data_IF_757708549666
#
_entry.id   IF_757708549666
#
_cell.length_a   1.000
_cell.length_b   1.000
_cell.length_c   1.000
_cell.angle_alpha   90.00
_cell.angle_beta   90.00
_cell.angle_gamma   90.00
#
_symmetry.space_group_name_H-M   'P 1'
#
loop_
_entity.id
_entity.type
_entity.pdbx_description
1 polymer ?
#
# COMPACT_ATOMS: atom_id res chain seq x y z
N UNK A 1 3.06 -3.96 3.75
CA UNK A 1 2.26 -2.82 3.28
C UNK A 1 0.69 -2.82 2.92
N UNK A 2 0.64 -4.32 1.67
CA UNK A 2 -0.72 -4.33 1.27
C UNK A 2 -1.80 -5.03 2.17
N UNK A 3 -1.40 -5.72 3.71
CA UNK A 3 -2.24 -6.65 4.40
C UNK A 3 -2.67 -5.78 5.53
N UNK A 4 -2.44 -4.27 5.71
CA UNK A 4 -3.06 -3.75 6.89
C UNK A 4 -4.14 -2.96 6.38
N UNK A 5 -4.72 -2.89 5.23
CA UNK A 5 -6.03 -2.40 4.73
C UNK A 5 -7.34 -3.79 4.26
N UNK A 6 -6.75 -4.53 3.97
CA UNK A 6 -7.61 -5.67 3.47
C UNK A 6 -8.56 -6.09 4.26
N UNK A 7 -9.46 -5.60 4.34
CA UNK A 7 -10.92 -6.24 5.37
C UNK A 7 -11.89 -6.79 4.48
N UNK A 8 -11.91 -8.12 4.25
CA UNK A 8 -12.72 -9.21 3.24
C UNK A 8 -14.35 -9.11 3.35
N UNK A 9 -14.75 -8.31 4.74
CA UNK A 9 -16.41 -8.28 4.65
C UNK A 9 -16.31 -6.96 4.15
N UNK A 10 -15.51 -5.90 3.30
CA UNK A 10 -16.41 -4.73 3.17
C UNK A 10 -16.46 -4.98 1.63
N UNK A 11 -15.49 -5.72 0.81
CA UNK A 11 -15.51 -6.43 -0.22
C UNK A 11 -17.10 -6.78 -0.67
N UNK A 12 -17.01 -8.05 0.01
CA UNK A 12 -18.65 -8.74 -0.07
C UNK A 12 -19.93 -8.28 0.11
N UNK A 13 -20.18 -7.12 0.96
CA UNK A 13 -20.97 -6.12 1.44
C UNK A 13 -21.23 -5.34 -0.03
N UNK A 14 -20.36 -4.57 -0.73
CA UNK A 14 -19.99 -3.40 -1.76
C UNK A 14 -20.38 -4.10 -3.00
N UNK A 15 -20.41 -5.37 -3.46
CA UNK A 15 -20.68 -6.22 -4.14
C UNK A 15 -22.25 -6.77 -4.12
N UNK A 16 -22.74 -6.82 -3.24
CA UNK A 16 -24.18 -7.38 -2.99
C UNK A 16 -25.62 -7.06 -3.63
N UNK A 17 -25.14 -5.59 -3.78
CA UNK A 17 -26.42 -4.64 -4.22
C UNK A 17 -26.94 -4.70 -5.37
N UNK A 18 -26.04 -5.46 -6.66
CA UNK A 18 -26.28 -5.72 -8.17
C UNK A 18 -26.91 -6.88 -8.38
N UNK A 19 -27.80 -7.42 -7.89
CA UNK A 19 -29.24 -8.51 -7.97
C UNK A 19 -30.58 -8.24 -7.70
N UNK A 20 -31.49 -7.66 -8.54
CA UNK A 20 -32.75 -7.78 -8.45
C UNK A 20 -33.87 -7.29 -9.99
N UNK A 21 -33.99 -8.24 -10.50
CA UNK A 21 -34.83 -8.21 -11.00
C UNK A 21 -35.50 -9.38 -12.52
N UNK A 22 -35.93 -10.48 -12.35
CA UNK A 22 -36.01 -11.65 -12.76
C UNK A 22 -37.27 -11.67 -12.96
N UNK A 23 -37.83 -11.47 -14.17
CA UNK A 23 -39.49 -11.52 -14.34
C UNK A 23 -39.92 -12.56 -15.14
N UNK A 24 -40.67 -13.79 -13.81
CA UNK A 24 -41.28 -15.35 -14.54
C UNK A 24 -41.30 -15.09 -15.66
N UNK A 25 -41.25 -15.74 -16.94
CA UNK A 25 -42.26 -16.37 -17.61
C UNK A 25 -42.58 -17.93 -17.40
N UNK A 26 -43.55 -17.91 -17.39
CA UNK A 26 -43.90 -19.83 -17.60
C UNK A 26 -44.71 -20.47 -18.48
N UNK A 27 -43.32 -21.34 -18.92
CA UNK A 27 -43.45 -22.42 -19.88
C UNK A 27 -42.94 -23.57 -19.76
N UNK A 28 -43.76 -24.44 -19.61
CA UNK A 28 -42.85 -25.84 -19.45
C UNK A 28 -43.15 -27.10 -20.78
N UNK A 29 -41.80 -27.72 -20.51
CA UNK A 29 -41.68 -28.99 -20.83
C UNK A 29 -40.66 -29.35 -21.44
N UNK A 30 -40.09 -30.82 -20.49
CA UNK A 30 -39.15 -31.35 -20.70
C UNK A 30 -37.82 -31.28 -19.35
N UNK A 31 -37.75 -32.41 -18.26
CA UNK A 31 -36.85 -32.54 -17.27
C UNK A 31 -35.97 -33.43 -18.02
N UNK A 32 -35.11 -33.16 -18.27
CA UNK A 32 -33.35 -34.06 -18.68
C UNK A 32 -32.67 -33.70 -16.96
N UNK A 33 -32.44 -34.73 -16.50
CA UNK A 33 -31.26 -33.89 -14.98
C UNK A 33 -30.38 -32.75 -15.57
N UNK A 34 -31.07 -31.78 -15.37
CA UNK A 34 -29.89 -30.84 -15.35
C UNK A 34 -28.67 -30.96 -14.51
N UNK A 35 -27.56 -31.39 -14.60
CA UNK A 35 -26.59 -30.97 -14.36
C UNK A 35 -26.61 -29.19 -14.08
N UNK A 36 -26.89 -29.60 -12.60
CA UNK A 36 -27.24 -27.91 -12.38
C UNK A 36 -25.40 -27.19 -12.47
N UNK A 37 -25.36 -26.75 -13.42
CA UNK A 37 -24.15 -25.83 -13.68
C UNK A 37 -24.46 -24.87 -12.22
N UNK A 38 -24.04 -25.11 -11.27
CA UNK A 38 -23.82 -24.55 -9.89
C UNK A 38 -23.47 -22.69 -10.59
N UNK A 39 -24.20 -21.90 -9.72
CA UNK A 39 -24.59 -20.48 -10.22
C UNK A 39 -23.49 -20.32 -9.60
N UNK A 40 -22.75 -19.07 -10.08
CA UNK A 40 -21.14 -19.44 -10.06
C UNK A 40 -21.47 -18.09 -8.59
N UNK A 41 -20.93 -18.77 -7.98
CA UNK A 41 -20.50 -17.71 -6.38
C UNK A 41 -19.57 -16.66 -6.51
N UNK A 42 -20.23 -15.37 -7.01
CA UNK A 42 -19.00 -14.55 -7.13
C UNK A 42 -18.55 -14.20 -5.59
N UNK A 43 -19.34 -14.62 -4.94
CA UNK A 43 -18.42 -14.01 -3.10
C UNK A 43 -17.32 -14.85 -2.87
N UNK A 44 -17.36 -16.12 -3.19
CA UNK A 44 -16.26 -17.24 -3.25
C UNK A 44 -15.58 -17.58 -4.26
N UNK A 45 -15.86 -17.19 -5.01
CA UNK A 45 -14.65 -17.11 -6.73
C UNK A 45 -13.31 -16.00 -6.16
N UNK A 46 -13.99 -14.65 -5.62
CA UNK A 46 -13.50 -13.56 -5.01
C UNK A 46 -12.11 -13.85 -3.82
N UNK A 47 -13.12 -14.70 -3.20
CA UNK A 47 -12.44 -14.63 -1.68
C UNK A 47 -10.97 -16.14 -2.12
N UNK A 48 -11.53 -17.16 -2.77
CA UNK A 48 -10.75 -17.60 -3.50
C UNK A 48 -9.37 -17.16 -4.46
N UNK A 49 -9.98 -16.44 -5.12
CA UNK A 49 -9.43 -15.55 -6.42
C UNK A 49 -8.04 -14.34 -5.08
N UNK A 50 -8.64 -13.93 -4.14
CA UNK A 50 -7.56 -13.18 -3.27
C UNK A 50 -6.75 -13.71 -2.27
N UNK A 51 -7.23 -15.01 -2.03
CA UNK A 51 -6.65 -15.89 -1.13
C UNK A 51 -5.20 -16.77 -1.89
N UNK A 52 -5.89 -16.92 -3.65
CA UNK A 52 -4.54 -17.49 -4.29
C UNK A 52 -3.23 -16.71 -4.61
N UNK A 53 -3.64 -15.40 -4.51
CA UNK A 53 -3.00 -14.34 -5.31
C UNK A 53 -1.41 -14.04 -4.96
N UNK A 54 -1.38 -14.25 -3.21
CA UNK A 54 0.04 -13.76 -2.64
C UNK A 54 0.75 -14.84 -2.78
N UNK A 55 0.46 -16.17 -3.20
CA UNK A 55 1.33 -17.62 -2.69
C UNK A 55 1.21 -18.30 -4.57
N UNK A 56 -0.07 -17.91 -5.69
CA UNK A 56 0.53 -17.87 -7.11
C UNK A 56 -0.15 -17.40 -7.63
N UNK A 57 0.32 -15.97 -7.53
CA UNK A 57 -0.14 -14.99 -8.36
C UNK A 57 -0.68 -15.36 -10.20
N UNK A 58 0.44 -16.35 -10.58
CA UNK A 58 0.02 -16.30 -11.95
C UNK A 58 -1.33 -17.23 -12.09
N UNK A 59 -2.00 -18.09 -11.48
CA UNK A 59 -2.83 -18.91 -11.26
C UNK A 59 -4.04 -18.16 -10.45
N UNK A 60 -3.37 -17.08 -9.92
CA UNK A 60 -4.58 -16.37 -9.86
C UNK A 60 -5.26 -15.23 -10.93
N UNK A 61 -4.18 -14.93 -11.62
CA UNK A 61 -4.60 -13.91 -12.76
C UNK A 61 -5.18 -14.64 -13.72
N UNK A 62 -4.95 -16.19 -14.13
CA UNK A 62 -5.34 -16.68 -14.85
C UNK A 62 -7.12 -16.86 -14.38
N UNK A 63 -7.07 -17.50 -13.22
CA UNK A 63 -8.67 -17.95 -12.65
C UNK A 63 -9.08 -16.90 -13.05
N UNK A 64 -8.80 -15.67 -11.99
CA UNK A 64 -9.54 -14.42 -12.03
C UNK A 64 -10.05 -14.07 -13.75
N UNK A 65 -8.60 -14.17 -14.43
CA UNK A 65 -9.06 -14.05 -15.73
C UNK A 65 -10.51 -14.70 -17.08
N UNK A 66 -10.30 -15.50 -16.25
CA UNK A 66 -11.36 -16.87 -16.57
C UNK A 66 -12.57 -16.58 -16.14
N UNK A 67 -13.32 -16.07 -14.52
CA UNK A 67 -13.85 -15.54 -13.81
C UNK A 67 -14.45 -14.44 -14.58
N UNK A 68 -13.56 -13.56 -14.60
CA UNK A 68 -14.46 -12.55 -16.07
C UNK A 68 -14.66 -12.53 -17.09
N UNK A 69 -14.51 -13.53 -17.45
CA UNK A 69 -15.41 -13.67 -19.32
C UNK A 69 -16.57 -15.11 -18.79
N UNK A 70 -16.60 -15.00 -17.93
CA UNK A 70 -17.52 -16.06 -16.98
C UNK A 70 -18.63 -15.03 -16.06
N UNK A 71 -18.44 -13.64 -16.55
CA UNK A 71 -19.41 -12.61 -15.97
C UNK A 71 -19.03 -12.24 -14.32
N UNK A 72 -17.74 -12.30 -13.84
CA UNK A 72 -17.30 -12.13 -12.88
C UNK A 72 -17.28 -10.83 -12.40
N UNK A 73 -17.31 -9.96 -13.61
CA UNK A 73 -17.31 -8.31 -13.41
C UNK A 73 -16.52 -7.50 -13.00
N UNK A 74 -16.57 -6.56 -11.95
CA UNK A 74 -15.55 -6.21 -11.49
C UNK A 74 -14.53 -6.70 -10.45
N UNK A 75 -15.24 -7.50 -9.38
CA UNK A 75 -14.65 -8.50 -8.46
C UNK A 75 -13.40 -8.85 -9.35
N UNK A 76 -13.66 -9.58 -10.08
CA UNK A 76 -12.64 -10.69 -10.89
C UNK A 76 -11.90 -9.51 -11.89
N UNK A 77 -12.28 -8.23 -11.86
CA UNK A 77 -11.40 -7.03 -12.87
C UNK A 77 -9.78 -7.03 -11.36
N UNK A 78 -10.70 -6.61 -10.30
CA UNK A 78 -9.90 -6.25 -9.03
C UNK A 78 -9.08 -7.47 -8.48
N UNK A 79 -9.14 -8.41 -8.40
CA UNK A 79 -8.40 -9.73 -8.00
C UNK A 79 -6.93 -10.19 -9.38
N UNK A 80 -7.67 -9.44 -10.37
CA UNK A 80 -6.27 -9.88 -11.66
C UNK A 80 -5.42 -8.63 -11.99
N UNK A 81 -5.89 -7.56 -11.26
CA UNK A 81 -4.90 -6.47 -10.70
C UNK A 81 -3.94 -6.38 -9.15
N UNK A 82 -4.94 -7.11 -8.54
CA UNK A 82 -3.97 -7.49 -7.28
C UNK A 82 -2.97 -8.61 -7.36
N UNK A 83 -3.53 -9.63 -8.29
CA UNK A 83 -2.05 -10.95 -9.02
C UNK A 83 -1.55 -10.48 -10.02
N UNK A 84 -1.67 -8.97 -10.32
CA UNK A 84 -0.64 -8.69 -11.36
C UNK A 84 0.36 -8.09 -10.19
N UNK A 85 0.12 -6.99 -9.03
CA UNK A 85 0.80 -6.35 -8.33
C UNK A 85 1.39 -7.54 -7.33
N UNK A 86 1.18 -8.84 -6.82
CA UNK A 86 1.89 -9.84 -5.83
C UNK A 86 3.24 -10.50 -7.67
N UNK A 87 2.50 -10.34 -8.61
CA UNK A 87 3.63 -11.07 -9.76
C UNK A 87 4.77 -9.83 -10.22
N UNK A 88 4.53 -9.08 -9.48
CA UNK A 88 5.91 -7.78 -9.27
C UNK A 88 5.34 -7.01 -10.49
N UNK A 89 3.99 -7.07 -11.25
CA UNK A 89 3.77 -6.19 -12.85
C UNK A 89 3.05 -5.18 -12.38
N UNK A 90 3.79 -4.30 -11.66
CA UNK A 90 3.09 -3.05 -10.42
C UNK A 90 2.65 -1.94 -11.59
N UNK A 91 2.99 -1.94 -12.77
CA UNK A 91 2.55 -1.13 -13.43
C UNK A 91 0.86 -1.02 -14.09
N UNK A 92 1.20 -2.74 -14.66
CA UNK A 92 -0.32 -3.24 -15.07
C UNK A 92 -1.37 -2.90 -13.95
N UNK A 93 -0.64 -3.73 -12.94
CA UNK A 93 -1.89 -3.93 -11.82
C UNK A 93 -2.10 -2.43 -11.62
N UNK A 94 -1.45 -1.20 -11.62
CA UNK A 94 -1.77 0.31 -11.42
C UNK A 94 -3.08 0.73 -12.36
N UNK A 95 -2.58 0.61 -13.63
CA UNK A 95 -3.40 1.07 -14.59
C UNK A 95 -4.54 0.22 -14.61
N UNK A 96 -4.40 -0.91 -14.34
CA UNK A 96 -5.94 -1.84 -14.03
C UNK A 96 -6.79 -1.11 -12.96
N UNK A 97 -6.18 -1.00 -11.58
CA UNK A 97 -7.03 -0.59 -10.72
C UNK A 97 -7.65 1.43 -10.98
N UNK A 98 -6.83 2.20 -11.56
CA UNK A 98 -7.31 2.78 -12.01
C UNK A 98 -8.33 3.25 -13.27
N UNK A 99 -8.12 2.29 -14.16
CA UNK A 99 -9.46 2.22 -14.97
C UNK A 99 -10.23 1.53 -14.22
N UNK A 100 -10.48 0.69 -12.87
CA UNK A 100 -11.92 -0.34 -12.58
C UNK A 100 -12.56 1.16 -11.11
N UNK A 101 -11.07 1.72 -10.66
CA UNK A 101 -11.97 2.96 -10.01
C UNK A 101 -12.86 3.96 -11.00
N UNK A 102 -12.36 4.38 -12.04
CA UNK A 102 -13.16 5.25 -12.89
C UNK A 102 -14.61 4.32 -13.44
N UNK A 103 -14.25 3.11 -13.84
CA UNK A 103 -15.69 2.01 -14.43
C UNK A 103 -16.58 1.52 -13.28
N UNK A 104 -15.96 1.20 -12.43
CA UNK A 104 -16.91 0.74 -11.44
C UNK A 104 -18.25 1.27 -10.73
N UNK A 105 -19.37 1.11 -10.42
CA UNK A 105 -20.83 1.20 -9.79
C UNK A 105 -20.69 1.37 -8.28
N UNK A 106 -19.59 1.73 -7.60
CA UNK A 106 -19.52 1.67 -5.98
C UNK A 106 -19.67 3.14 -5.63
N UNK A 107 -19.54 3.05 -3.99
CA UNK A 107 -19.55 3.71 -2.84
C UNK A 107 -18.58 4.80 -3.16
N UNK A 108 -18.45 6.27 -3.12
CA UNK A 108 -16.94 7.29 -2.96
C UNK A 108 -15.94 6.13 -2.11
N UNK A 109 -15.92 5.81 -1.26
CA UNK A 109 -15.00 5.21 -0.21
C UNK A 109 -14.37 4.05 -1.03
N UNK A 110 -15.26 3.24 -1.54
CA UNK A 110 -14.98 1.83 -2.10
C UNK A 110 -13.56 2.18 -3.43
N UNK A 111 -14.52 3.67 -4.17
CA UNK A 111 -13.20 3.86 -5.28
C UNK A 111 -12.27 4.48 -4.78
N UNK A 112 -12.34 5.22 -3.78
CA UNK A 112 -11.33 5.89 -3.16
C UNK A 112 -10.04 4.86 -2.70
N UNK A 113 -10.62 3.67 -2.13
CA UNK A 113 -9.45 2.27 -1.59
C UNK A 113 -8.67 1.34 -2.77
N UNK A 114 -9.73 1.56 -3.79
CA UNK A 114 -9.17 0.98 -5.08
C UNK A 114 -8.31 2.19 -5.63
N UNK A 115 -7.98 3.45 -5.73
CA UNK A 115 -7.32 4.56 -5.95
C UNK A 115 -6.16 4.62 -5.33
N UNK A 116 -6.14 4.17 -3.97
CA UNK A 116 -5.91 4.34 -2.89
C UNK A 116 -4.10 2.75 -3.53
N UNK A 117 -4.94 1.98 -3.77
CA UNK A 117 -3.88 0.52 -4.05
C UNK A 117 -3.19 0.87 -5.40
N UNK A 118 -3.84 2.01 -6.36
CA UNK A 118 -3.27 2.11 -7.81
C UNK A 118 -2.47 3.10 -7.35
N UNK A 119 -2.48 4.08 -6.37
CA UNK A 119 -1.09 4.73 -6.34
C UNK A 119 -0.40 3.74 -5.34
N UNK A 120 -0.33 2.80 -4.60
CA UNK A 120 0.86 1.89 -3.80
C UNK A 120 1.07 1.23 -4.65
N UNK A 121 0.74 0.72 -6.29
CA UNK A 121 1.67 -0.03 -7.24
C UNK A 121 2.47 1.27 -8.17
N UNK A 122 1.94 2.52 -8.24
CA UNK A 122 2.77 3.10 -8.58
C UNK A 122 3.84 3.52 -7.88
N UNK A 123 4.03 3.79 -6.42
CA UNK A 123 4.96 3.51 -5.36
C UNK A 123 5.80 2.37 -6.11
N UNK A 124 5.39 1.11 -5.90
CA UNK A 124 6.45 0.25 -5.90
C UNK A 124 6.62 0.03 -7.56
N UNK A 125 5.94 0.53 -8.74
CA UNK A 125 6.34 0.79 -9.77
C UNK A 125 8.01 2.02 -9.73
N UNK A 126 7.59 3.02 -8.94
CA UNK A 126 9.13 4.58 -9.38
C UNK A 126 7.93 5.44 -9.94
N UNK A 127 6.66 5.41 -10.33
CA UNK A 127 6.05 6.42 -10.78
C UNK A 127 5.29 6.99 -9.61
N UNK A 128 6.06 7.90 -9.19
CA UNK A 128 5.87 9.10 -8.09
C UNK A 128 4.93 10.10 -8.83
N UNK A 129 4.96 10.34 -9.79
CA UNK A 129 3.91 11.33 -10.22
C UNK A 129 2.33 11.05 -10.59
N UNK A 130 2.66 9.36 -10.77
CA UNK A 130 1.04 8.87 -11.00
C UNK A 130 0.50 8.50 -9.81
N UNK A 131 1.40 7.82 -8.68
CA UNK A 131 1.45 7.59 -7.31
C UNK A 131 0.31 8.66 -6.84
N UNK A 132 1.20 10.42 -7.16
CA UNK A 132 0.07 11.48 -6.01
C UNK A 132 -0.61 11.60 -7.14
N UNK A 133 -1.01 11.41 -8.26
CA UNK A 133 -2.20 11.95 -8.81
C UNK A 133 -3.40 10.80 -8.46
N UNK A 134 -3.11 9.54 -8.11
CA UNK A 134 -3.57 8.72 -7.77
C UNK A 134 -4.67 8.56 -6.12
N UNK A 135 -3.50 9.14 -5.69
CA UNK A 135 -3.47 8.93 -3.82
C UNK A 135 -4.43 10.51 -3.72
N UNK A 136 -4.34 11.23 -4.32
CA UNK A 136 -4.35 12.41 -4.33
C UNK A 136 -6.30 12.45 -4.47
N UNK A 137 -6.57 11.74 -5.38
CA UNK A 137 -8.23 11.83 -5.79
C UNK A 137 -8.64 10.91 -4.53
N UNK A 138 -7.48 9.85 -4.29
CA UNK A 138 -8.10 9.01 -3.22
C UNK A 138 -8.81 9.58 -1.83
N UNK A 139 -7.59 10.37 -1.63
CA UNK A 139 -7.77 11.28 -0.38
C UNK A 139 -8.79 12.41 -0.28
N UNK A 140 -9.33 12.42 -1.60
CA UNK A 140 -10.75 13.46 -1.30
C UNK A 140 -12.00 12.77 -0.80
N UNK A 141 -11.86 11.14 -1.71
CA UNK A 141 -12.79 10.26 -0.91
C UNK A 141 -12.89 9.63 0.15
N UNK A 142 -11.47 9.64 0.55
CA UNK A 142 -11.58 8.49 1.78
C UNK A 142 -11.02 9.47 2.82
N UNK A 143 -12.00 10.61 3.40
CA UNK A 143 -12.05 11.58 4.55
C UNK A 143 -11.97 10.37 6.09
N UNK A 144 -10.86 11.35 6.76
CA UNK A 144 -10.80 10.54 7.95
C UNK A 144 -9.69 9.27 7.84
N UNK A 145 -9.49 8.66 6.79
CA UNK A 145 -8.34 7.79 6.92
C UNK A 145 -6.89 8.03 6.81
N UNK A 146 -6.31 8.30 7.47
CA UNK A 146 -4.95 9.14 7.53
C UNK A 146 -3.66 7.95 6.56
N UNK A 147 -3.84 6.69 6.81
CA UNK A 147 -3.14 6.15 5.67
C UNK A 147 -2.97 6.58 4.41
N UNK A 148 -3.77 7.14 3.75
CA UNK A 148 -3.80 7.11 2.64
C UNK A 148 -2.64 8.66 2.22
N UNK A 149 -2.96 9.54 3.35
CA UNK A 149 -1.88 11.03 4.01
C UNK A 149 -0.57 10.30 3.20
N UNK A 150 -0.16 9.20 4.29
CA UNK A 150 0.86 8.07 4.10
C UNK A 150 1.86 8.38 3.14
N UNK A 151 0.65 7.43 2.56
CA UNK A 151 1.21 6.90 0.77
C UNK A 151 1.44 8.29 0.06
N UNK A 152 0.28 8.76 -0.14
CA UNK A 152 0.79 10.31 -1.06
C UNK A 152 1.83 11.31 -0.71
N UNK A 153 2.39 11.26 0.51
CA UNK A 153 3.77 11.81 1.38
C UNK A 153 5.10 11.08 0.37
N UNK A 154 4.88 9.80 0.77
CA UNK A 154 5.97 9.11 -0.04
C UNK A 154 6.31 9.38 -1.32
N UNK A 155 4.71 9.84 -2.36
CA UNK A 155 4.91 9.76 -3.26
C UNK A 155 5.62 11.66 -3.71
N UNK A 156 4.88 12.23 -2.82
CA UNK A 156 5.35 14.02 -3.15
C UNK A 156 7.10 13.99 -2.71
N UNK A 157 7.39 12.90 -2.02
CA UNK A 157 8.76 12.89 -1.09
C UNK A 157 9.41 12.46 -2.07
N UNK A 158 9.21 11.62 -3.00
CA UNK A 158 9.81 10.76 -3.80
C UNK A 158 10.21 11.63 -5.18
N UNK A 159 8.86 12.87 -5.32
CA UNK A 159 9.17 14.07 -6.38
C UNK A 159 10.10 15.48 -5.88
N UNK A 160 10.42 14.71 -4.38
CA UNK A 160 11.05 16.44 -4.10
C UNK A 160 10.87 17.31 -3.45
N UNK A 161 9.15 17.18 -3.04
CA UNK A 161 8.10 18.13 -2.56
C UNK A 161 8.13 17.51 -0.61
N UNK A 162 9.19 17.77 -0.15
CA UNK A 162 9.55 17.30 1.00
C UNK A 162 8.00 18.40 1.82
N UNK A 163 7.94 19.59 1.64
CA UNK A 163 6.88 20.61 2.57
C UNK A 163 5.53 19.93 2.26
N UNK A 164 5.13 19.39 0.84
CA UNK A 164 3.53 18.77 1.15
C UNK A 164 3.78 17.36 1.58
N UNK A 165 4.97 16.86 1.55
CA UNK A 165 4.81 15.40 2.42
C UNK A 165 5.28 15.78 4.19
N UNK A 166 5.25 16.62 4.68
CA UNK A 166 5.39 17.00 5.99
C UNK A 166 3.91 17.56 6.18
N UNK A 167 2.84 17.97 5.63
CA UNK A 167 1.91 18.70 5.39
C UNK A 167 0.50 17.59 5.69
N UNK A 168 0.95 17.05 4.83
CA UNK A 168 0.09 14.95 4.43
C UNK A 168 0.30 14.36 5.89
N UNK A 169 1.27 13.90 6.29
CA UNK A 169 1.66 13.35 7.82
C UNK A 169 1.40 14.02 8.82
N UNK A 170 1.17 15.59 8.97
CA UNK A 170 1.13 16.16 10.12
C UNK A 170 -0.59 16.01 10.06
N UNK A 171 -0.86 16.02 9.27
CA UNK A 171 -2.68 15.51 9.10
C UNK A 171 -2.56 14.13 9.15
N UNK A 172 -1.70 13.15 8.94
CA UNK A 172 -2.57 11.94 9.03
C UNK A 172 -1.53 11.68 10.82
N UNK A 173 -1.09 12.71 11.38
CA UNK A 173 -0.80 12.17 13.00
C UNK A 173 -1.75 12.99 13.72
N UNK A 174 -1.90 14.10 13.21
CA UNK A 174 -3.54 14.65 14.01
C UNK A 174 -4.51 14.06 14.47
N UNK A 175 -5.00 12.94 13.01
CA UNK A 175 -5.96 12.35 12.83
C UNK A 175 -6.02 10.77 13.43
N UNK A 176 -4.32 10.16 13.29
CA UNK A 176 -4.14 9.27 14.31
C UNK A 176 -2.80 9.46 14.69
N UNK A 177 -2.42 9.68 16.21
CA UNK A 177 -0.83 9.85 16.71
C UNK A 177 -0.37 8.67 16.89
N UNK A 178 -0.72 7.24 16.58
CA UNK A 178 0.03 5.77 17.01
C UNK A 178 0.81 5.67 15.55
N UNK A 179 0.54 6.14 14.32
CA UNK A 179 1.40 6.25 12.95
C UNK A 179 2.97 6.28 13.37
N UNK A 180 3.33 4.94 13.43
CA UNK A 180 5.03 4.98 13.74
C UNK A 180 5.89 4.92 12.08
N UNK A 181 5.04 5.11 11.19
CA UNK A 181 5.50 5.08 9.75
C UNK A 181 5.11 6.82 9.03
N UNK A 182 4.23 7.58 9.82
CA UNK A 182 4.55 8.93 9.71
C UNK A 182 5.25 9.50 10.79
N UNK A 183 5.65 9.37 11.20
CA UNK A 183 6.80 9.80 12.17
C UNK A 183 7.81 9.84 11.75
N UNK A 184 8.35 8.48 11.13
CA UNK A 184 9.53 8.14 10.20
C UNK A 184 9.26 8.35 9.06
N UNK A 185 8.23 8.88 8.16
CA UNK A 185 8.55 9.70 7.26
C UNK A 185 8.40 11.15 7.44
N UNK A 186 8.01 11.76 8.27
CA UNK A 186 8.23 13.18 8.45
C UNK A 186 9.41 13.69 8.85
N UNK A 187 9.92 12.66 9.62
CA UNK A 187 11.42 12.46 10.16
C UNK A 187 12.65 12.92 8.98
N UNK A 188 12.41 11.56 7.98
CA UNK A 188 12.66 11.74 6.51
C UNK A 188 12.65 13.29 5.57
N UNK A 189 11.34 13.55 5.65
CA UNK A 189 11.05 14.91 4.78
C UNK A 189 11.63 16.05 5.90
N UNK A 190 12.24 16.11 7.07
CA UNK A 190 12.21 17.44 7.87
C UNK A 190 13.94 16.76 7.44
N UNK A 191 14.57 16.63 7.68
CA UNK A 191 16.29 15.92 7.75
C UNK A 191 16.42 16.28 6.09
N UNK A 192 15.41 16.11 4.52
CA UNK A 192 15.40 16.97 3.48
C UNK A 192 15.76 18.25 3.51
N UNK A 193 14.47 18.77 4.18
CA UNK A 193 14.68 20.10 4.54
C UNK A 193 15.30 21.08 5.22
N UNK A 194 16.24 20.43 6.22
CA UNK A 194 17.57 20.75 6.33
C UNK A 194 16.88 21.34 8.31
N UNK A 195 15.96 20.79 8.24
CA UNK A 195 14.92 20.90 10.18
C UNK A 195 15.18 20.05 11.11
N UNK A 196 16.93 19.81 10.89
CA UNK A 196 17.27 18.04 11.81
C UNK A 196 16.67 18.43 13.11
N UNK A 197 16.24 19.45 13.37
CA UNK A 197 15.81 18.84 15.44
C UNK A 197 14.45 18.61 15.24
N UNK A 198 13.70 19.29 14.02
CA UNK A 198 12.61 18.55 14.37
C UNK A 198 12.49 17.03 13.62
N UNK A 199 13.39 16.47 12.92
CA UNK A 199 13.56 15.49 12.33
C UNK A 199 13.94 14.38 13.46
N UNK A 200 14.74 14.67 14.26
CA UNK A 200 14.88 13.61 15.21
C UNK A 200 13.96 13.73 16.54
N UNK A 201 12.81 14.57 16.31
CA UNK A 201 11.76 14.48 17.57
C UNK A 201 10.42 13.52 16.65
N UNK A 202 10.96 13.68 15.62
CA UNK A 202 10.03 13.18 14.99
C UNK A 202 10.32 11.33 14.69
N UNK A 203 12.04 11.13 14.83
CA UNK A 203 12.19 9.69 14.59
C UNK A 203 12.38 9.33 16.48
N UNK A 204 12.12 10.18 17.36
CA UNK A 204 12.09 9.32 18.62
C UNK A 204 10.96 9.11 18.83
N UNK A 205 10.02 10.02 18.69
CA UNK A 205 8.92 9.29 18.85
C UNK A 205 8.07 8.29 18.22
N UNK A 206 8.99 8.35 16.47
CA UNK A 206 8.53 6.48 16.48
C UNK A 206 9.25 5.34 16.61
N UNK A 207 10.27 5.82 17.71
CA UNK A 207 10.54 5.08 18.28
C UNK A 207 10.55 4.92 19.55
N UNK A 208 9.86 5.48 20.22
CA UNK A 208 8.76 5.44 21.82
C UNK A 208 7.73 4.52 21.29
N UNK A 209 6.77 4.73 20.37
CA UNK A 209 5.73 3.84 19.65
C UNK A 209 6.47 2.51 18.80
N UNK A 210 7.48 2.31 18.87
CA UNK A 210 7.87 0.67 18.19
C UNK A 210 9.38 1.45 18.46
N UNK A 211 9.76 0.96 19.56
CA UNK A 211 11.50 0.84 19.66
C UNK A 211 12.34 -0.01 19.08
N UNK A 212 12.01 -0.88 17.84
CA UNK A 212 12.88 -1.85 17.01
C UNK A 212 12.05 -1.77 15.92
N UNK A 213 11.56 -0.51 15.33
CA UNK A 213 11.24 -0.11 14.00
C UNK A 213 12.28 0.23 13.23
N UNK A 214 12.87 -0.65 12.80
CA UNK A 214 14.12 -0.49 11.39
C UNK A 214 14.52 1.07 10.56
N UNK A 215 13.37 1.56 10.30
CA UNK A 215 13.24 2.77 8.91
C UNK A 215 13.19 3.61 10.45
N UNK A 216 12.91 3.98 11.41
CA UNK A 216 12.90 5.05 12.64
C UNK A 216 14.51 4.87 12.83
N UNK A 217 14.96 4.05 13.28
CA UNK A 217 16.09 3.44 13.55
C UNK A 217 17.39 3.78 12.44
N UNK A 218 16.98 3.50 11.50
CA UNK A 218 17.77 4.14 10.33
C UNK A 218 18.14 5.36 10.29
N UNK A 219 16.84 6.27 10.26
CA UNK A 219 16.66 7.32 10.54
C UNK A 219 17.16 8.17 11.17
N UNK A 220 17.40 7.61 12.84
CA UNK A 220 17.81 8.50 13.82
C UNK A 220 19.33 8.02 13.65
N UNK A 221 19.67 6.98 13.38
CA UNK A 221 21.32 6.70 13.06
C UNK A 221 21.72 7.93 11.83
N UNK A 222 20.77 8.11 10.75
CA UNK A 222 21.81 9.57 9.73
C UNK A 222 21.85 10.60 10.65
N UNK A 223 20.61 10.89 11.46
CA UNK A 223 20.26 12.20 12.28
C UNK A 223 21.56 12.10 12.99
N UNK A 224 22.26 11.27 13.93
CA UNK A 224 23.23 11.40 14.54
C UNK A 224 24.32 11.87 13.95
N UNK A 225 24.55 10.88 12.95
CA UNK A 225 26.06 10.93 12.07
C UNK A 225 25.77 12.15 11.55
N UNK A 226 24.75 12.94 10.64
CA UNK A 226 25.00 14.85 10.47
C UNK A 226 25.53 15.51 11.33
N UNK A 227 24.67 15.07 12.73
CA UNK A 227 25.32 15.73 13.85
C UNK A 227 26.65 15.46 14.62
N UNK A 228 27.14 14.74 13.57
CA UNK A 228 28.67 14.01 14.16
C UNK A 228 29.16 13.65 15.39
N UNK A 229 27.87 12.47 15.37
CA UNK A 229 27.81 11.72 16.87
C UNK A 229 27.69 10.00 16.04
N UNK A 230 29.31 10.09 15.75
CA UNK A 230 29.49 8.75 14.64
C UNK A 230 29.21 7.33 15.55
N UNK A 231 28.98 7.37 17.17
CA UNK A 231 29.02 6.27 17.60
C UNK A 231 27.78 6.13 18.17
N UNK A 232 26.70 6.68 18.23
CA UNK A 232 25.36 6.72 18.17
C UNK A 232 24.54 6.38 17.25
N UNK A 233 25.37 6.96 16.19
CA UNK A 233 24.80 6.54 14.55
C UNK A 233 25.04 5.03 14.12
N UNK A 234 26.32 4.34 14.84
CA UNK A 234 26.41 3.68 14.69
C UNK A 234 25.94 2.01 15.39
N UNK A 235 25.37 2.61 16.53
CA UNK A 235 24.45 1.99 17.57
C UNK A 235 23.12 1.71 17.12
N UNK A 236 22.62 2.43 16.93
CA UNK A 236 21.57 2.45 15.59
C UNK A 236 21.42 1.41 14.61
N UNK A 237 22.40 1.80 13.27
CA UNK A 237 22.62 0.76 12.57
C UNK A 237 22.77 -0.20 12.67
N UNK A 238 23.68 -0.82 13.20
CA UNK A 238 23.98 -2.17 14.38
C UNK A 238 22.16 -2.77 14.98
N UNK A 239 22.03 -1.99 15.31
CA UNK A 239 20.28 -2.48 15.80
C UNK A 239 19.64 -3.07 14.48
N UNK A 240 19.45 -1.87 13.26
CA UNK A 240 18.84 -2.18 12.37
C UNK A 240 18.87 -3.52 11.41
N UNK A 241 20.43 -3.68 11.69
CA UNK A 241 21.10 -5.08 11.57
C UNK A 241 21.10 -6.17 12.18
N UNK A 242 20.61 -5.96 13.55
CA UNK A 242 20.58 -7.61 14.30
C UNK A 242 18.41 -7.74 13.92
N UNK A 243 17.72 -6.41 13.78
CA UNK A 243 16.67 -6.86 13.37
C UNK A 243 16.01 -7.11 11.75
N UNK A 244 16.44 -6.24 11.04
CA UNK A 244 16.39 -6.27 9.54
C UNK A 244 17.58 -6.39 8.71
N UNK A 245 18.45 -7.47 8.94
CA UNK A 245 19.61 -7.68 8.10
C UNK A 245 19.75 -7.66 6.60
N UNK A 246 18.77 -8.14 6.20
CA UNK A 246 18.56 -8.51 4.58
C UNK A 246 17.22 -7.78 3.81
N UNK A 247 16.07 -7.04 4.66
CA UNK A 247 15.46 -5.84 3.98
C UNK A 247 16.21 -5.09 3.76
N UNK A 248 15.46 -3.47 3.37
CA UNK A 248 15.98 -2.11 2.88
C UNK A 248 16.89 -1.78 3.93
N UNK A 249 16.20 -1.23 5.00
CA UNK A 249 16.49 -0.75 6.25
C UNK A 249 18.20 -1.39 6.62
N UNK A 250 17.87 -3.25 6.86
CA UNK A 250 19.48 -3.14 6.75
C UNK A 250 20.56 -3.15 5.56
N UNK A 251 20.26 -3.24 4.85
CA UNK A 251 21.43 -3.09 3.33
C UNK A 251 21.70 -1.17 3.53
N UNK A 252 20.71 -0.78 3.46
CA UNK A 252 20.96 0.93 3.79
C UNK A 252 21.92 1.31 5.29
N UNK A 253 21.79 0.37 6.37
CA UNK A 253 22.54 0.68 7.52
C UNK A 253 23.62 0.28 7.34
N UNK A 254 24.03 -1.19 6.64
CA UNK A 254 25.35 -1.78 5.97
C UNK A 254 25.98 -0.87 5.05
N UNK A 255 25.56 0.13 4.58
CA UNK A 255 26.33 1.25 3.42
C UNK A 255 26.71 2.73 4.36
N UNK A 256 25.78 2.84 5.50
CA UNK A 256 26.22 4.14 6.20
C UNK A 256 27.24 3.83 6.87
N UNK A 257 27.41 2.41 7.61
CA UNK A 257 28.95 1.82 8.32
C UNK A 257 29.70 1.68 7.56
N UNK A 258 29.55 1.50 6.61
CA UNK A 258 30.97 0.87 5.40
C UNK A 258 31.28 2.68 5.54
N UNK A 259 30.14 3.30 4.58
CA UNK A 259 30.62 4.78 4.20
C UNK A 259 31.70 5.29 5.51
N UNK A 260 31.00 5.34 6.64
CA UNK A 260 31.51 5.95 7.98
C UNK A 260 33.01 5.40 7.94
N UNK A 261 33.24 4.26 7.83
CA UNK A 261 34.34 3.20 8.49
C UNK A 261 35.12 3.74 7.20
N UNK A 262 35.25 4.00 6.10
CA UNK A 262 36.31 4.30 4.69
C UNK A 262 36.71 5.74 5.15
N UNK A 263 35.56 6.78 5.97
CA UNK A 263 36.10 8.43 5.95
C UNK A 263 36.63 8.73 7.58
N UNK A 264 37.00 7.38 8.48
CA UNK A 264 37.47 7.38 9.44
C UNK A 264 38.86 6.89 9.29
N UNK A 265 39.41 6.22 8.52
CA UNK A 265 40.73 5.31 8.15
C UNK A 265 41.87 6.65 7.19
N UNK A 266 41.63 8.06 6.90
CA UNK A 266 42.47 8.47 6.12
C UNK A 266 43.29 9.62 7.32
#
# INVERSE_FOLDING_TARGET
MLDAQYNPKTWLNAMASVSRFVTICTAVLLVAPAVRADELNHAREYARCMGLAPSDPDDAFEMATAWKALGGGDAAEHCAAVALLYSGQAEFAARRLEVLAETIVAEPDFKGQILAQAGQAWLLHGDAPRAEAALSKAVELLRGQPAVMVDRAQARAAMGDYKGAVEDLTNAISADPSMVDAYTFRASAYRYLDELGKAKADADAALLLDPDNPAALLERGILFRLRGNDDAARADWVRVLEIDPDGEAGKLARANIEKMDVQTGN
#
